data_IF_287372690466
#
_entry.id   IF_287372690466
#
_cell.length_a   1.000
_cell.length_b   1.000
_cell.length_c   1.000
_cell.angle_alpha   90.00
_cell.angle_beta   90.00
_cell.angle_gamma   90.00
#
_symmetry.space_group_name_H-M   'P 1'
#
loop_
_entity.id
_entity.type
_entity.pdbx_description
1 polymer ?
#
# COMPACT_ATOMS: atom_id res chain seq x y z
N UNK A 1 5.07 -19.73 -6.57
CA UNK A 1 4.32 -18.23 -5.48
C UNK A 1 5.79 -17.57 -5.06
N UNK A 2 6.94 -17.64 -4.66
CA UNK A 2 8.25 -17.35 -4.02
C UNK A 2 8.39 -16.37 -5.05
N UNK A 3 8.57 -17.23 -6.11
CA UNK A 3 9.29 -16.27 -7.44
C UNK A 3 8.30 -14.84 -7.74
N UNK A 4 7.40 -15.04 -7.79
CA UNK A 4 6.44 -13.70 -8.03
C UNK A 4 6.94 -12.61 -7.18
N UNK A 5 6.84 -12.70 -6.33
CA UNK A 5 6.87 -11.87 -5.11
C UNK A 5 8.64 -10.62 -4.69
N UNK A 6 9.37 -12.46 -5.05
CA UNK A 6 10.69 -11.60 -5.05
C UNK A 6 11.30 -10.97 -6.36
N UNK A 7 10.52 -11.54 -7.51
CA UNK A 7 11.48 -11.50 -8.95
C UNK A 7 11.30 -9.70 -9.15
N UNK A 8 12.24 -9.43 -9.87
CA UNK A 8 11.99 -7.81 -10.28
C UNK A 8 12.54 -8.05 -11.83
N UNK A 9 11.15 -7.81 -12.09
CA UNK A 9 11.65 -8.27 -13.85
C UNK A 9 11.76 -7.25 -14.76
N UNK A 10 12.72 -7.38 -15.91
CA UNK A 10 13.37 -6.90 -16.75
C UNK A 10 12.32 -5.57 -17.41
N UNK A 11 11.78 -4.97 -16.99
CA UNK A 11 10.77 -3.83 -17.23
C UNK A 11 11.84 -2.68 -18.45
N UNK A 12 11.19 -2.10 -19.42
CA UNK A 12 11.73 -0.95 -19.95
C UNK A 12 11.96 -0.08 -19.10
N UNK A 13 12.96 1.07 -19.40
CA UNK A 13 13.23 2.32 -18.80
C UNK A 13 12.38 2.74 -18.59
N UNK A 14 10.60 3.08 -19.53
CA UNK A 14 9.80 3.60 -19.41
C UNK A 14 8.97 2.77 -17.93
N UNK A 15 8.57 1.77 -17.98
CA UNK A 15 7.85 1.31 -17.23
C UNK A 15 8.75 1.13 -15.44
N UNK A 16 10.11 0.73 -16.04
CA UNK A 16 11.02 1.18 -14.24
C UNK A 16 10.81 2.65 -13.57
N UNK A 17 10.16 3.76 -14.56
CA UNK A 17 10.51 5.00 -14.33
C UNK A 17 8.53 5.18 -13.84
N UNK A 18 7.68 4.28 -14.29
CA UNK A 18 6.36 4.34 -14.29
C UNK A 18 6.10 3.65 -12.49
N UNK A 19 7.04 2.70 -12.05
CA UNK A 19 6.80 2.19 -11.02
C UNK A 19 7.58 2.67 -9.89
N UNK A 20 8.62 3.67 -10.63
CA UNK A 20 9.12 4.66 -8.96
C UNK A 20 8.23 6.16 -8.54
N UNK A 21 7.78 6.38 -9.65
CA UNK A 21 6.82 7.54 -9.25
C UNK A 21 5.70 7.07 -8.90
N UNK A 22 4.68 5.77 -9.25
CA UNK A 22 3.65 5.76 -8.71
C UNK A 22 4.17 5.04 -7.23
N UNK A 23 5.32 4.18 -6.77
CA UNK A 23 5.77 4.10 -5.62
C UNK A 23 5.45 5.40 -4.88
N UNK A 24 6.56 6.61 -4.80
CA UNK A 24 6.90 7.71 -4.47
C UNK A 24 5.08 8.48 -4.64
N UNK A 25 5.04 8.75 -5.33
CA UNK A 25 3.98 9.50 -5.33
C UNK A 25 2.72 8.77 -4.36
N UNK A 26 1.89 7.93 -4.75
CA UNK A 26 1.18 7.24 -3.83
C UNK A 26 1.28 6.67 -2.32
N UNK A 27 2.91 6.37 -2.58
CA UNK A 27 3.29 6.24 -0.99
C UNK A 27 3.14 7.53 0.62
N UNK A 28 3.72 8.65 -0.62
CA UNK A 28 4.11 9.77 -0.18
C UNK A 28 2.38 10.78 0.73
N UNK A 29 1.78 10.08 -0.28
CA UNK A 29 0.26 10.87 -0.18
C UNK A 29 -0.28 9.80 0.81
N UNK A 30 -0.24 8.70 1.02
CA UNK A 30 -0.61 7.49 2.12
C UNK A 30 -0.36 8.01 3.41
N UNK A 31 0.79 8.75 3.79
CA UNK A 31 1.51 8.71 4.84
C UNK A 31 0.70 9.97 5.69
N UNK A 32 0.55 11.16 5.33
CA UNK A 32 0.51 12.40 6.08
C UNK A 32 -1.35 12.55 6.66
N UNK A 33 -1.85 12.12 5.56
CA UNK A 33 -3.39 12.33 5.92
C UNK A 33 -4.19 10.92 6.28
N UNK A 34 -3.94 10.18 6.05
CA UNK A 34 -4.00 8.35 6.41
C UNK A 34 -3.18 7.61 7.81
N UNK A 35 -1.90 7.25 7.30
CA UNK A 35 -1.16 6.49 8.20
C UNK A 35 -0.93 7.14 9.62
N UNK A 36 -0.14 8.33 9.09
CA UNK A 36 0.78 9.29 10.21
C UNK A 36 -1.02 9.95 11.20
N UNK A 37 -1.73 10.35 11.04
CA UNK A 37 -2.68 10.63 11.58
C UNK A 37 -3.51 9.48 12.57
N UNK A 38 -4.01 8.48 12.17
CA UNK A 38 -4.02 7.25 12.86
C UNK A 38 -2.96 6.79 13.84
N UNK A 39 -1.97 6.79 13.60
CA UNK A 39 -0.96 6.50 14.50
C UNK A 39 -0.78 7.50 15.89
N UNK A 40 -0.62 8.81 15.15
CA UNK A 40 -0.46 9.88 16.52
C UNK A 40 -1.73 9.99 17.39
N UNK A 41 -3.06 9.78 16.53
CA UNK A 41 -4.78 9.95 17.51
C UNK A 41 -4.71 8.54 17.57
N UNK A 42 -3.70 7.39 17.87
CA UNK A 42 -4.12 6.03 17.96
C UNK A 42 -5.04 6.04 19.67
N UNK A 43 -4.84 6.36 21.02
CA UNK A 43 -5.65 6.77 21.72
C UNK A 43 -6.90 6.77 21.55
N UNK A 44 -6.94 8.09 20.79
CA UNK A 44 -8.54 8.32 20.74
C UNK A 44 -9.22 7.70 19.53
N UNK A 45 -8.47 6.88 19.16
CA UNK A 45 -9.55 6.49 17.61
C UNK A 45 -9.76 5.06 18.46
N UNK A 46 -8.88 4.48 18.69
CA UNK A 46 -9.02 3.06 19.09
C UNK A 46 -10.25 2.31 19.44
N UNK A 47 -11.03 3.08 20.51
CA UNK A 47 -12.40 2.43 20.74
C UNK A 47 -13.61 2.53 19.63
N UNK A 48 -13.30 3.62 18.55
CA UNK A 48 -14.73 3.79 17.99
C UNK A 48 -13.93 3.51 16.61
N UNK A 49 -12.98 3.11 16.44
CA UNK A 49 -12.77 2.37 14.97
C UNK A 49 -13.24 1.45 14.35
N UNK A 50 -13.30 1.18 13.30
CA UNK A 50 -14.56 0.30 12.42
C UNK A 50 -13.78 -0.94 12.54
N UNK A 51 -15.05 -2.16 13.54
CA UNK A 51 -14.29 -3.58 13.96
C UNK A 51 -13.90 -4.50 12.68
N UNK A 52 -13.16 -4.73 11.97
CA UNK A 52 -13.01 -5.43 10.88
C UNK A 52 -13.11 -6.86 11.13
N UNK A 53 -14.12 -7.84 10.33
CA UNK A 53 -14.30 -9.46 10.54
C UNK A 53 -14.55 -9.69 12.30
N UNK A 54 -14.76 -8.52 13.05
CA UNK A 54 -14.91 -8.51 14.36
C UNK A 54 -13.54 -9.02 15.06
N UNK A 55 -12.56 -8.53 15.04
CA UNK A 55 -11.43 -8.56 15.76
C UNK A 55 -11.20 -7.39 16.37
N UNK A 56 -11.97 -6.93 16.77
CA UNK A 56 -11.88 -5.53 17.61
C UNK A 56 -11.74 -4.44 17.14
N UNK A 57 -12.20 -3.05 17.49
CA UNK A 57 -11.45 -2.16 16.74
C UNK A 57 -9.76 -1.83 17.11
N UNK A 58 -9.26 -1.96 18.20
CA UNK A 58 -7.90 -1.25 18.30
C UNK A 58 -7.17 -2.24 17.36
N UNK A 59 -7.32 -3.96 17.19
CA UNK A 59 -6.70 -4.25 16.47
C UNK A 59 -6.74 -3.78 15.34
N UNK A 60 -7.94 -3.64 14.88
CA UNK A 60 -8.49 -3.25 13.28
C UNK A 60 -7.37 -2.30 12.94
N UNK A 61 -7.64 -1.04 14.03
CA UNK A 61 -6.89 0.34 13.85
C UNK A 61 -5.48 -0.27 13.52
N UNK A 62 -4.66 -0.83 14.35
CA UNK A 62 -3.05 -0.96 14.09
C UNK A 62 -3.36 -2.06 12.70
N UNK A 63 -3.81 -2.84 12.34
CA UNK A 63 -3.58 -2.90 10.71
C UNK A 63 -3.88 -1.68 9.72
N UNK A 64 -4.39 -1.39 10.31
CA UNK A 64 -4.70 -0.27 9.05
C UNK A 64 -3.41 1.09 9.27
N UNK A 65 -2.98 1.13 10.20
CA UNK A 65 -1.88 1.88 10.67
C UNK A 65 -0.36 1.07 10.00
N UNK A 66 -0.87 -0.23 10.32
CA UNK A 66 0.21 -0.99 9.49
C UNK A 66 0.64 -1.24 8.36
N UNK A 67 -0.99 -1.21 7.34
CA UNK A 67 -0.89 -1.03 5.64
C UNK A 67 -0.22 0.13 5.76
N UNK A 68 -1.38 1.65 6.19
CA UNK A 68 -1.21 3.10 5.45
C UNK A 68 0.10 3.55 6.03
N UNK A 69 0.45 2.97 6.81
CA UNK A 69 2.13 3.93 7.73
C UNK A 69 3.34 3.10 6.96
N UNK A 70 3.56 2.19 7.75
CA UNK A 70 4.70 1.20 7.32
C UNK A 70 4.78 0.44 6.28
N UNK A 71 3.70 0.13 5.30
CA UNK A 71 3.55 -0.44 4.01
C UNK A 71 4.24 0.26 2.86
N UNK A 72 3.73 1.81 3.02
CA UNK A 72 3.65 2.99 2.58
C UNK A 72 5.06 3.28 2.80
N UNK A 73 5.64 3.38 3.24
CA UNK A 73 7.30 3.76 3.96
C UNK A 73 8.20 2.45 2.80
N UNK A 74 7.68 1.51 3.34
CA UNK A 74 8.47 0.18 2.15
C UNK A 74 8.50 0.60 0.59
N UNK A 75 6.75 0.61 0.49
CA UNK A 75 6.30 0.92 -0.87
C UNK A 75 7.47 2.34 -1.75
N UNK A 76 7.91 3.02 -1.02
CA UNK A 76 8.56 4.48 -1.23
C UNK A 76 9.93 3.65 -1.50
N UNK A 77 10.97 3.19 -0.21
CA UNK A 77 11.69 2.52 -0.71
C UNK A 77 11.91 1.59 -1.55
N UNK A 78 10.92 0.72 -1.93
CA UNK A 78 10.68 -0.46 -3.26
C UNK A 78 11.29 -1.60 -2.77
N UNK A 79 11.23 -1.69 -0.97
CA UNK A 79 12.00 -2.90 -0.26
C UNK A 79 10.50 -4.23 0.02
N UNK A 80 10.41 -4.98 0.04
CA UNK A 80 9.42 -5.87 -0.50
C UNK A 80 7.92 -5.09 -1.03
N UNK A 81 8.09 -4.79 -1.87
CA UNK A 81 7.02 -4.33 -3.03
C UNK A 81 5.95 -4.64 -3.14
N UNK A 82 5.56 -5.97 -3.30
CA UNK A 82 4.93 -6.25 -3.34
C UNK A 82 3.61 -6.79 -2.67
N UNK A 83 4.64 -7.62 -2.03
CA UNK A 83 4.05 -8.10 -0.02
C UNK A 83 3.67 -6.43 0.36
N UNK A 84 4.42 -5.52 0.32
CA UNK A 84 3.90 -4.11 0.89
C UNK A 84 2.48 -3.55 0.35
N UNK A 85 2.01 -3.63 -0.64
CA UNK A 85 1.14 -3.52 -1.71
C UNK A 85 -0.28 -3.81 -0.99
N UNK A 86 -0.33 -5.38 -0.85
CA UNK A 86 -1.12 -6.17 -0.22
C UNK A 86 -2.23 -5.41 0.58
N UNK A 87 -1.24 -5.39 2.14
CA UNK A 87 -2.08 -4.83 3.15
C UNK A 87 -2.31 -3.43 2.38
N UNK A 88 -2.36 -2.62 2.19
CA UNK A 88 -2.73 -1.34 1.26
C UNK A 88 -3.81 -1.81 0.22
N UNK A 89 -3.76 -2.96 -0.56
CA UNK A 89 -5.03 -3.04 -1.50
C UNK A 89 -6.17 -3.47 -0.39
N UNK A 90 -5.88 -4.40 0.66
CA UNK A 90 -7.34 -4.78 1.16
C UNK A 90 -7.18 -3.87 2.28
N UNK A 91 -6.54 -2.76 2.54
CA UNK A 91 -7.69 -1.70 3.38
C UNK A 91 -8.37 -0.83 2.35
N UNK A 92 -8.19 -0.60 1.17
CA UNK A 92 -8.82 0.35 0.34
C UNK A 92 -10.17 -0.90 0.04
N UNK A 93 -9.91 -2.03 -0.21
CA UNK A 93 -10.90 -2.89 -0.05
C UNK A 93 -11.95 -2.91 1.31
N UNK A 94 -11.77 -2.68 2.43
CA UNK A 94 -12.39 -2.23 3.36
C UNK A 94 -12.81 -1.47 3.53
N UNK A 95 -12.06 0.03 3.07
CA UNK A 95 -13.47 1.26 2.49
C UNK A 95 -14.10 0.92 1.98
N UNK A 96 -13.90 0.54 0.92
CA UNK A 96 -15.21 0.26 -0.56
C UNK A 96 -16.36 -0.57 0.37
N UNK A 97 -16.14 -1.29 1.16
CA UNK A 97 -16.96 -2.27 1.78
C UNK A 97 -17.59 -1.85 2.84
N UNK A 98 -17.38 -0.54 3.70
CA UNK A 98 -17.64 0.13 4.90
C UNK A 98 -18.61 1.15 4.23
N UNK A 99 -18.24 1.55 2.66
CA UNK A 99 -19.08 2.82 2.32
C UNK A 99 -19.91 2.10 0.81
N UNK A 100 -20.53 0.43 1.20
CA UNK A 100 -21.49 0.27 0.67
C UNK A 100 -21.28 0.55 -0.99
N UNK A 101 -19.73 -0.06 -1.25
CA UNK A 101 -19.25 0.33 -2.70
C UNK A 101 -19.70 1.15 -3.26
N UNK A 102 -19.68 2.40 -3.19
CA UNK A 102 -19.32 3.62 -3.94
C UNK A 102 -18.10 4.17 -4.04
N UNK A 103 -17.60 3.99 -5.15
CA UNK A 103 -16.03 3.92 -5.97
C UNK A 103 -15.64 5.45 -6.30
N UNK A 104 -17.08 6.16 -6.90
CA UNK A 104 -16.82 7.38 -7.25
C UNK A 104 -17.47 8.59 -6.51
N UNK A 105 -17.23 10.00 -6.84
CA UNK A 105 -17.53 10.73 -6.37
C UNK A 105 -16.70 10.68 -4.79
N UNK A 106 -17.51 10.98 -4.03
CA UNK A 106 -17.08 11.21 -2.35
C UNK A 106 -15.44 10.41 -1.96
N UNK A 107 -16.17 9.12 -2.72
CA UNK A 107 -14.76 8.09 -2.48
C UNK A 107 -13.97 7.83 -3.26
N UNK A 108 -13.72 8.52 -4.71
CA UNK A 108 -12.64 8.48 -5.51
C UNK A 108 -11.75 8.39 -5.19
N UNK A 109 -11.24 9.36 -4.78
CA UNK A 109 -9.07 9.00 -4.13
C UNK A 109 -9.12 7.60 -3.65
N UNK A 110 -9.67 6.79 -2.91
CA UNK A 110 -10.02 5.20 -2.68
C UNK A 110 -9.39 4.70 -3.77
N UNK A 111 -10.35 5.31 -4.75
CA UNK A 111 -10.18 4.22 -6.18
C UNK A 111 -9.01 4.51 -6.80
N UNK A 112 -8.36 5.98 -6.64
CA UNK A 112 -7.32 5.99 -7.55
C UNK A 112 -5.70 5.64 -6.53
N UNK A 113 -5.96 5.21 -5.46
CA UNK A 113 -5.29 4.80 -4.64
C UNK A 113 -5.07 2.93 -4.91
N UNK A 114 -6.51 2.44 -5.11
CA UNK A 114 -6.83 1.06 -5.31
C UNK A 114 -5.75 0.81 -6.57
N UNK A 115 -6.50 1.53 -7.56
CA UNK A 115 -5.69 1.56 -9.03
C UNK A 115 -4.67 1.39 -8.86
N UNK A 116 -4.02 2.40 -8.40
CA UNK A 116 -2.63 2.56 -8.16
C UNK A 116 -2.27 1.50 -7.93
N UNK A 117 -2.11 1.14 -6.49
CA UNK A 117 -1.87 -0.28 -6.03
C UNK A 117 -1.85 -1.32 -6.88
N UNK A 118 -2.90 -1.31 -7.69
CA UNK A 118 -3.12 -2.44 -8.89
C UNK A 118 -1.81 -2.75 -9.61
N UNK A 119 -2.10 -1.26 -10.38
CA UNK A 119 -0.37 -1.04 -11.15
C UNK A 119 0.60 -1.36 -10.33
N UNK A 120 0.96 -1.24 -9.49
CA UNK A 120 2.29 -0.91 -8.09
C UNK A 120 2.38 -2.64 -8.87
N UNK A 121 1.55 -3.80 -8.14
CA UNK A 121 1.59 -4.53 -7.97
C UNK A 121 1.88 -5.51 -9.08
N UNK A 122 1.30 -5.19 -10.18
CA UNK A 122 1.13 -5.70 -11.39
C UNK A 122 3.04 -5.01 -12.48
N UNK A 123 3.68 -3.83 -12.09
CA UNK A 123 4.78 -3.81 -12.70
C UNK A 123 5.59 -3.80 -11.99
N UNK A 124 5.23 -4.17 -10.41
CA UNK A 124 6.70 -5.03 -9.71
C UNK A 124 7.73 -3.31 -8.97
N UNK A 125 8.72 -3.50 -8.47
CA UNK A 125 9.37 -2.92 -7.98
C UNK A 125 10.12 -1.93 -8.91
N UNK A 126 10.29 -2.77 -9.83
CA UNK A 126 11.62 -1.85 -10.98
C UNK A 126 12.68 -1.31 -10.33
N UNK A 127 13.56 -1.19 -11.57
CA UNK A 127 15.01 -1.04 -11.06
C UNK A 127 15.59 -0.42 -10.07
N UNK A 128 14.71 1.11 -9.80
CA UNK A 128 14.96 1.95 -8.91
C UNK A 128 14.26 1.72 -7.60
N UNK A 129 14.30 0.42 -7.30
CA UNK A 129 14.19 -0.16 -5.99
C UNK A 129 15.30 -0.64 -5.34
N UNK A 130 14.95 -0.82 -3.66
CA UNK A 130 16.06 -1.57 -2.84
C UNK A 130 15.67 -3.24 -3.14
N UNK A 131 14.63 -3.44 -3.61
CA UNK A 131 14.32 -4.93 -4.10
C UNK A 131 14.92 -5.43 -5.40
N UNK A 132 15.64 -4.27 -6.26
CA UNK A 132 17.00 -4.50 -7.18
C UNK A 132 18.24 -5.08 -7.02
N UNK A 133 17.86 -4.22 -5.97
CA UNK A 133 20.01 -3.85 -5.72
C UNK A 133 19.81 -5.60 -4.71
N UNK A 134 18.91 -5.64 -3.88
CA UNK A 134 18.97 -6.56 -3.31
C UNK A 134 18.37 -8.26 -3.25
N UNK A 135 18.03 -8.29 -4.83
CA UNK A 135 17.80 -9.60 -5.05
C UNK A 135 18.39 -9.74 -6.97
N UNK A 136 18.84 -9.03 -7.45
CA UNK A 136 19.35 -8.84 -8.54
C UNK A 136 20.94 -9.72 -8.48
N UNK A 137 21.44 -10.01 -7.36
CA UNK A 137 23.02 -10.78 -7.24
C UNK A 137 22.24 -11.98 -7.15
N UNK A 138 21.02 -12.85 -7.17
CA UNK A 138 20.84 -14.38 -7.47
C UNK A 138 20.27 -14.93 -8.79
N UNK A 139 20.58 -13.90 -9.78
CA UNK A 139 20.88 -14.90 -11.12
C UNK A 139 22.55 -14.83 -11.62
#
# INVERSE_FOLDING_TARGET
MKKFFLTVQKGTTSSNLAALILRIGFGILMIPHHGYVKLVEFNERKDGFFDLLGVGSTVSLSLAIFAEFFCSILLILGLFTRLATIPLLITMLVIFSVHNWELFGKYELGTAFFLAYLSILALGPGKFSMDYLLFKRRR
#
